data_IF_819564007143
#
_entry.id   IF_819564007143
#
_cell.length_a   1.000
_cell.length_b   1.000
_cell.length_c   1.000
_cell.angle_alpha   90.00
_cell.angle_beta   90.00
_cell.angle_gamma   90.00
#
_symmetry.space_group_name_H-M   'P 1'
#
loop_
_entity.id
_entity.type
_entity.pdbx_description
1 polymer ?
#
# COMPACT_ATOMS: atom_id res chain seq x y z
N UNK A 1 47.63 -10.14 -18.49
CA UNK A 1 47.01 -11.19 -18.70
C UNK A 1 45.65 -10.99 -18.40
N UNK A 2 44.65 -10.58 -19.13
CA UNK A 2 43.21 -10.33 -19.10
C UNK A 2 42.24 -11.48 -19.49
N UNK A 3 41.42 -12.11 -18.79
CA UNK A 3 40.51 -12.99 -19.25
C UNK A 3 39.68 -11.81 -20.12
N UNK A 4 39.16 -12.79 -21.46
CA UNK A 4 38.19 -12.34 -22.21
C UNK A 4 36.73 -11.73 -21.56
N UNK A 5 35.81 -10.67 -21.93
CA UNK A 5 34.49 -10.42 -22.18
C UNK A 5 34.23 -11.02 -23.51
N UNK A 6 33.57 -12.16 -22.84
CA UNK A 6 32.57 -13.00 -24.07
C UNK A 6 31.55 -12.33 -24.79
N UNK A 7 31.29 -11.48 -25.86
CA UNK A 7 30.13 -10.70 -26.15
C UNK A 7 28.90 -12.38 -26.59
N UNK A 8 28.17 -12.21 -25.78
CA UNK A 8 27.04 -13.14 -26.53
C UNK A 8 26.08 -12.14 -27.37
N UNK A 9 26.60 -12.98 -28.72
CA UNK A 9 25.66 -12.27 -29.98
C UNK A 9 24.82 -12.58 -29.56
N UNK A 10 23.29 -12.09 -29.57
CA UNK A 10 22.15 -12.38 -30.13
C UNK A 10 21.39 -12.14 -31.17
N UNK A 11 21.07 -13.53 -31.63
CA UNK A 11 21.04 -13.13 -33.83
C UNK A 11 20.10 -12.94 -34.03
N UNK A 12 20.09 -12.48 -35.32
CA UNK A 12 19.57 -12.02 -36.41
C UNK A 12 18.30 -12.30 -36.09
N UNK A 13 17.18 -11.13 -36.18
CA UNK A 13 15.66 -11.10 -36.48
C UNK A 13 15.71 -10.92 -37.74
N UNK A 14 14.90 -11.83 -38.85
CA UNK A 14 15.08 -12.17 -40.48
C UNK A 14 13.11 -10.64 -40.05
N UNK A 15 13.43 -9.81 -40.83
CA UNK A 15 12.49 -9.12 -41.26
C UNK A 15 12.28 -9.75 -42.28
N UNK A 16 11.11 -9.92 -42.19
CA UNK A 16 9.75 -10.45 -43.59
C UNK A 16 9.03 -9.19 -43.64
N UNK A 17 9.26 -8.85 -44.87
CA UNK A 17 8.68 -7.83 -45.88
C UNK A 17 7.15 -8.59 -46.42
N UNK A 18 6.57 -8.49 -45.57
CA UNK A 18 5.12 -8.26 -46.27
C UNK A 18 4.19 -7.30 -46.03
N UNK A 19 3.87 -6.71 -47.23
CA UNK A 19 3.58 -5.40 -47.68
C UNK A 19 1.73 -5.76 -47.14
N UNK A 20 1.27 -5.77 -46.44
CA UNK A 20 -0.43 -5.10 -46.07
C UNK A 20 -1.23 -4.35 -45.68
N UNK A 21 -2.14 -4.21 -46.47
CA UNK A 21 -3.00 -2.97 -46.72
C UNK A 21 -3.89 -2.68 -45.13
N UNK A 22 -3.74 -1.58 -44.81
CA UNK A 22 -4.42 -0.52 -43.50
C UNK A 22 -5.26 -1.45 -43.50
N UNK A 23 -5.22 -2.24 -42.34
CA UNK A 23 -6.29 -2.10 -41.09
C UNK A 23 -5.56 -1.50 -39.50
N UNK A 24 -6.39 -0.64 -39.87
CA UNK A 24 -6.15 -0.16 -38.31
C UNK A 24 -6.24 -0.86 -36.67
N UNK A 25 -5.51 -0.78 -35.97
CA UNK A 25 -5.29 -1.84 -35.36
C UNK A 25 -6.41 -1.73 -34.39
N UNK A 26 -7.44 -2.54 -34.13
CA UNK A 26 -8.81 -2.04 -32.87
C UNK A 26 -8.13 -1.48 -31.49
N UNK A 27 -8.80 -0.47 -30.92
CA UNK A 27 -8.21 0.21 -30.24
C UNK A 27 -8.26 -0.96 -28.98
N UNK A 28 -7.39 -0.79 -27.71
CA UNK A 28 -7.47 -1.50 -26.95
C UNK A 28 -8.95 -1.52 -25.91
N UNK A 29 -10.34 -1.99 -25.66
CA UNK A 29 -11.30 -1.86 -25.26
C UNK A 29 -11.21 -1.48 -23.58
N UNK A 30 -10.99 -0.25 -23.28
CA UNK A 30 -10.98 -0.14 -21.97
C UNK A 30 -11.75 -1.48 -21.14
N UNK A 31 -11.22 -1.95 -20.15
CA UNK A 31 -11.91 -3.10 -19.45
C UNK A 31 -13.14 -2.40 -18.58
N UNK A 32 -13.89 -3.38 -19.21
CA UNK A 32 -15.62 -2.81 -18.37
C UNK A 32 -15.04 -2.76 -16.91
N UNK A 33 -16.62 -1.91 -16.27
CA UNK A 33 -16.40 -2.11 -15.00
C UNK A 33 -16.67 -3.42 -14.23
N UNK A 34 -17.08 -4.76 -14.52
CA UNK A 34 -17.23 -5.52 -13.76
C UNK A 34 -15.58 -6.42 -14.22
N UNK A 35 -14.47 -6.13 -15.04
CA UNK A 35 -13.45 -6.62 -14.93
C UNK A 35 -12.68 -5.95 -14.31
N UNK A 36 -12.82 -4.77 -13.85
CA UNK A 36 -12.25 -4.24 -12.69
C UNK A 36 -12.90 -4.08 -11.65
N UNK A 37 -13.72 -4.70 -11.19
CA UNK A 37 -14.10 -5.43 -9.74
C UNK A 37 -13.98 -6.92 -9.96
N UNK A 38 -13.80 -7.88 -10.78
CA UNK A 38 -13.05 -8.95 -10.84
C UNK A 38 -11.73 -9.03 -10.01
N UNK A 39 -10.94 -8.36 -11.12
CA UNK A 39 -9.31 -8.27 -10.79
C UNK A 39 -9.26 -7.88 -9.37
N UNK A 40 -10.07 -6.43 -8.71
CA UNK A 40 -9.74 -6.46 -6.90
C UNK A 40 -10.01 -7.12 -6.42
N UNK A 41 -11.15 -8.13 -6.56
CA UNK A 41 -11.63 -9.43 -5.69
C UNK A 41 -10.61 -10.38 -5.40
N UNK A 42 -9.20 -10.29 -6.60
CA UNK A 42 -8.31 -11.40 -6.65
C UNK A 42 -7.50 -10.56 -6.13
N UNK A 43 -6.97 -9.53 -5.72
CA UNK A 43 -5.58 -8.87 -5.07
C UNK A 43 -5.87 -8.64 -3.54
N UNK A 44 -4.83 -9.40 -3.91
CA UNK A 44 -3.43 -9.70 -1.85
C UNK A 44 -3.30 -8.49 -1.15
N UNK A 45 -4.08 -8.42 -0.46
CA UNK A 45 -3.36 -6.88 0.75
C UNK A 45 -2.32 -7.12 0.98
N UNK A 46 -1.19 -6.33 1.50
CA UNK A 46 -0.50 -6.51 2.08
C UNK A 46 -0.45 -6.64 3.40
N UNK A 47 0.38 -8.06 4.18
CA UNK A 47 0.71 -8.39 5.72
C UNK A 47 0.56 -7.18 6.92
N UNK A 48 1.50 -5.92 5.89
CA UNK A 48 1.64 -4.70 6.93
C UNK A 48 2.37 -3.68 6.28
N UNK A 49 2.32 -2.20 6.85
CA UNK A 49 2.81 -1.00 5.91
C UNK A 49 4.17 -1.12 5.44
N UNK A 50 4.98 -1.55 6.26
CA UNK A 50 6.33 -1.94 6.04
C UNK A 50 6.49 -3.00 4.39
N UNK A 51 5.58 -3.90 4.53
CA UNK A 51 5.84 -4.74 3.48
C UNK A 51 4.91 -3.69 2.09
N UNK A 52 4.19 -2.96 2.87
CA UNK A 52 3.76 -2.05 1.56
C UNK A 52 4.52 -0.78 0.86
N UNK A 53 4.99 -0.48 2.58
CA UNK A 53 6.33 0.72 1.60
C UNK A 53 7.44 -0.36 1.02
N UNK A 54 7.80 -0.87 1.14
CA UNK A 54 9.32 -1.81 0.83
C UNK A 54 8.95 -1.76 -1.22
N UNK A 55 7.73 -2.60 -1.22
CA UNK A 55 6.96 -2.45 -2.49
C UNK A 55 6.65 -1.56 -3.45
N UNK A 56 5.91 -0.53 -2.91
CA UNK A 56 6.27 1.20 -3.27
C UNK A 56 7.96 1.35 -3.63
N UNK A 57 8.91 1.61 -2.57
CA UNK A 57 9.48 2.34 -2.68
C UNK A 57 10.62 1.03 -3.99
N UNK A 58 10.60 0.02 -4.05
CA UNK A 58 10.99 -0.73 -5.20
C UNK A 58 10.36 -0.38 -6.48
N UNK A 59 8.82 -0.28 -6.40
CA UNK A 59 8.24 0.32 -7.26
C UNK A 59 9.03 1.64 -8.21
N UNK A 60 9.78 2.68 -7.38
CA UNK A 60 9.77 3.80 -7.41
C UNK A 60 11.32 4.26 -7.97
N UNK A 61 12.21 2.88 -7.43
CA UNK A 61 13.65 2.64 -7.82
C UNK A 61 13.51 2.24 -9.31
N UNK A 62 12.31 1.62 -9.60
CA UNK A 62 12.39 1.15 -10.67
C UNK A 62 11.76 1.88 -11.87
N UNK A 63 11.13 2.57 -11.50
CA UNK A 63 10.94 3.83 -12.30
C UNK A 63 11.41 4.67 -12.72
N UNK A 64 12.67 5.20 -11.82
CA UNK A 64 14.04 6.06 -11.97
C UNK A 64 14.19 5.71 -12.54
N UNK A 65 14.99 4.23 -12.59
CA UNK A 65 16.13 3.12 -13.64
C UNK A 65 15.05 2.80 -15.03
N UNK A 66 13.81 3.61 -15.19
CA UNK A 66 12.97 3.47 -16.98
C UNK A 66 12.24 1.86 -16.79
N UNK A 67 12.08 1.73 -15.33
CA UNK A 67 10.94 0.49 -15.70
C UNK A 67 9.77 0.72 -15.33
N UNK A 68 8.71 0.19 -15.53
CA UNK A 68 7.77 0.36 -15.35
C UNK A 68 7.10 -0.68 -14.21
N UNK A 69 6.69 -1.07 -13.30
CA UNK A 69 6.25 -2.00 -12.10
C UNK A 69 4.42 -1.27 -12.09
N UNK A 70 3.67 -1.96 -12.09
CA UNK A 70 2.45 -1.52 -12.08
C UNK A 70 1.55 -2.50 -10.93
N UNK A 71 0.64 -2.89 -10.19
CA UNK A 71 -0.04 -3.36 -9.38
C UNK A 71 -0.68 -4.85 -10.10
N UNK A 72 -0.79 -4.78 -11.32
CA UNK A 72 -1.68 -6.61 -12.43
C UNK A 72 -0.49 -7.13 -13.02
N UNK A 73 0.59 -6.38 -13.07
CA UNK A 73 1.59 -7.15 -14.22
C UNK A 73 2.50 -7.88 -13.20
N UNK A 74 2.28 -8.47 -11.56
CA UNK A 74 3.72 -8.75 -10.91
C UNK A 74 2.98 -10.37 -11.01
N UNK A 75 3.92 -11.17 -10.58
CA UNK A 75 3.17 -12.49 -9.95
C UNK A 75 1.92 -12.93 -8.66
N UNK A 76 1.80 -11.72 -8.01
CA UNK A 76 0.81 -10.95 -6.97
C UNK A 76 -0.09 -9.28 -7.74
N UNK A 77 -0.89 -10.18 -7.89
CA UNK A 77 -1.67 -8.63 -8.18
C UNK A 77 -1.74 -7.70 -6.85
N UNK A 78 -1.62 -6.59 -6.61
CA UNK A 78 -2.03 -5.84 -5.59
C UNK A 78 -3.30 -5.26 -5.83
N UNK A 79 -3.53 -4.82 -4.81
CA UNK A 79 -4.42 -3.92 -4.25
C UNK A 79 -4.73 -2.60 -5.00
N UNK A 80 -3.30 -1.83 -4.98
CA UNK A 80 -3.36 -0.53 -5.17
C UNK A 80 -2.14 -0.34 -5.83
N UNK A 81 -1.77 1.05 -6.80
CA UNK A 81 -0.52 1.22 -7.35
C UNK A 81 0.27 1.85 -6.21
N UNK A 82 1.53 1.72 -6.48
CA UNK A 82 2.90 2.50 -5.73
C UNK A 82 2.11 3.93 -5.36
N UNK A 83 1.52 4.68 -6.24
CA UNK A 83 1.49 6.20 -6.04
C UNK A 83 0.25 6.49 -4.98
N UNK A 84 -0.54 5.59 -4.70
CA UNK A 84 -1.54 5.93 -3.78
C UNK A 84 -0.73 5.76 -1.75
N UNK A 85 -0.06 4.76 -1.96
CA UNK A 85 0.90 4.52 -0.84
C UNK A 85 1.60 6.27 -0.58
N UNK A 86 2.20 6.58 -1.93
CA UNK A 86 2.96 7.84 -1.63
C UNK A 86 2.00 9.39 -1.40
N UNK A 87 0.60 9.13 -1.97
CA UNK A 87 -0.22 9.69 -1.18
C UNK A 87 -1.22 9.76 0.10
N UNK A 88 -0.73 8.67 0.29
CA UNK A 88 -1.21 8.39 1.92
C UNK A 88 -0.20 8.98 2.76
N UNK A 89 0.99 8.90 2.14
CA UNK A 89 1.92 9.91 2.99
C UNK A 89 2.50 11.37 2.99
N UNK A 90 2.12 11.76 2.08
CA UNK A 90 1.79 12.85 1.58
C UNK A 90 0.72 13.80 2.33
N UNK A 91 -0.49 12.65 2.25
CA UNK A 91 -1.48 13.48 3.54
C UNK A 91 -0.58 13.32 4.91
N UNK A 92 -0.48 12.84 5.25
CA UNK A 92 -0.05 12.84 6.84
C UNK A 92 0.90 13.51 6.84
N UNK A 93 1.60 14.02 6.03
CA UNK A 93 2.94 14.95 6.29
C UNK A 93 2.07 16.54 5.52
N UNK A 94 0.98 16.65 5.25
CA UNK A 94 0.37 17.83 5.46
C UNK A 94 -0.71 18.04 6.49
N UNK A 95 -0.94 17.04 7.33
CA UNK A 95 -1.55 16.62 8.72
C UNK A 95 -0.77 17.22 9.45
N UNK A 96 0.70 17.14 9.12
CA UNK A 96 1.77 17.47 10.31
C UNK A 96 1.85 16.03 11.26
N UNK A 97 1.37 15.11 10.95
CA UNK A 97 1.37 13.68 11.67
C UNK A 97 2.63 12.97 11.33
N UNK A 98 3.43 13.66 9.80
CA UNK A 98 4.47 12.89 9.52
C UNK A 98 5.36 14.09 9.46
N UNK A 99 6.83 14.28 10.06
CA UNK A 99 7.27 15.15 9.80
C UNK A 99 8.68 14.81 8.81
N UNK A 100 9.40 15.69 8.20
CA UNK A 100 10.48 15.72 7.40
C UNK A 100 11.47 14.68 7.80
N UNK A 101 11.98 14.41 8.81
CA UNK A 101 12.78 13.41 9.48
C UNK A 101 11.95 12.19 9.61
N UNK A 102 10.92 11.90 9.86
CA UNK A 102 10.50 10.43 9.25
C UNK A 102 10.11 10.03 7.22
N UNK A 103 9.98 11.39 7.21
CA UNK A 103 10.28 11.24 5.56
C UNK A 103 11.52 10.91 4.73
N UNK A 104 12.27 11.01 5.75
CA UNK A 104 14.03 10.78 5.40
C UNK A 104 14.38 9.76 5.61
N UNK A 105 14.05 9.00 7.11
CA UNK A 105 14.07 7.86 7.56
C UNK A 105 13.79 6.70 6.35
N UNK A 106 11.84 6.94 6.08
CA UNK A 106 11.43 6.18 4.89
C UNK A 106 11.99 5.66 3.74
N UNK A 107 12.75 6.87 3.38
CA UNK A 107 13.64 7.09 1.98
C UNK A 107 14.91 6.07 2.43
N UNK A 108 15.67 6.76 3.21
CA UNK A 108 16.93 5.83 3.04
C UNK A 108 17.05 4.69 3.67
N UNK A 109 15.92 4.07 4.71
CA UNK A 109 15.70 2.60 4.70
C UNK A 109 15.11 2.14 3.91
N UNK A 110 14.02 2.42 2.89
CA UNK A 110 13.15 2.08 1.61
C UNK A 110 13.91 1.80 0.70
N UNK A 111 14.71 2.98 0.59
CA UNK A 111 16.13 2.56 -0.55
C UNK A 111 16.80 1.49 -0.45
N UNK A 112 17.51 1.32 0.79
CA UNK A 112 18.07 -0.05 1.37
C UNK A 112 17.40 -1.45 1.35
N UNK A 113 15.82 -1.23 1.17
CA UNK A 113 14.99 -2.02 1.36
C UNK A 113 15.15 -3.22 2.48
N UNK A 114 15.31 -2.73 3.85
CA UNK A 114 15.61 -2.89 5.12
C UNK A 114 15.35 -2.12 6.12
N UNK A 115 14.62 -3.01 7.75
CA UNK A 115 14.30 -2.01 8.64
C UNK A 115 15.78 -1.40 9.44
N UNK A 116 15.73 -0.45 10.04
CA UNK A 116 16.76 -0.20 10.81
C UNK A 116 16.44 -1.48 12.03
N UNK A 117 18.00 -1.55 12.23
CA UNK A 117 18.35 -2.96 13.26
C UNK A 117 18.44 -2.57 14.94
N UNK A 118 17.69 -3.02 15.79
CA UNK A 118 17.65 -2.59 16.92
C UNK A 118 19.11 -2.81 17.70
N UNK A 119 19.97 -4.00 17.30
CA UNK A 119 21.20 -4.46 17.71
C UNK A 119 22.26 -3.62 17.87
N UNK A 120 21.91 -2.86 16.54
CA UNK A 120 23.27 -1.44 16.62
C UNK A 120 22.89 -0.18 16.91
N UNK A 121 23.60 0.56 17.59
CA UNK A 121 23.65 1.12 18.59
C UNK A 121 23.00 2.54 17.79
N UNK A 122 23.61 2.66 16.68
CA UNK A 122 23.68 4.24 15.58
C UNK A 122 22.66 4.13 14.97
N UNK A 123 21.50 3.30 14.83
CA UNK A 123 20.30 2.75 13.73
C UNK A 123 19.27 2.82 14.93
N UNK A 124 19.46 2.63 16.11
CA UNK A 124 18.17 3.01 17.41
C UNK A 124 17.25 4.47 17.63
N UNK A 125 17.98 5.18 17.06
CA UNK A 125 17.18 6.07 16.56
C UNK A 125 16.51 6.85 15.93
N UNK A 126 16.68 6.26 14.52
CA UNK A 126 16.21 5.76 13.18
C UNK A 126 15.06 4.95 13.49
N UNK A 127 15.58 3.51 13.90
CA UNK A 127 14.23 2.65 14.39
C UNK A 127 13.23 2.94 15.38
N UNK A 128 13.01 4.30 16.07
CA UNK A 128 12.44 4.82 16.45
C UNK A 128 11.32 5.52 15.64
N UNK A 129 12.11 6.47 14.96
CA UNK A 129 11.36 7.12 14.04
C UNK A 129 10.67 6.08 12.83
N UNK A 130 11.52 5.33 12.33
CA UNK A 130 11.01 4.41 11.57
C UNK A 130 9.54 3.58 11.89
N UNK A 131 9.20 2.95 13.19
CA UNK A 131 8.23 2.35 14.16
C UNK A 131 7.37 3.52 13.83
N UNK A 132 7.53 4.81 14.51
CA UNK A 132 6.39 5.47 14.57
C UNK A 132 6.02 6.16 12.99
N UNK A 133 6.57 6.38 12.33
CA UNK A 133 6.30 6.64 10.47
C UNK A 133 5.38 5.20 9.83
N UNK A 134 5.88 4.02 10.54
CA UNK A 134 4.87 3.01 9.90
C UNK A 134 3.76 2.98 11.06
N UNK A 135 3.06 3.28 12.26
CA UNK A 135 2.23 3.02 12.82
C UNK A 135 1.70 4.01 12.54
N UNK A 136 1.70 5.15 11.68
CA UNK A 136 1.00 6.56 11.22
C UNK A 136 0.37 6.04 9.64
N UNK A 137 1.61 5.36 9.02
CA UNK A 137 1.15 5.04 7.84
C UNK A 137 -0.05 3.82 7.77
N UNK A 138 0.28 3.06 8.77
CA UNK A 138 -1.20 1.58 8.89
C UNK A 138 -2.02 2.14 8.90
N UNK A 139 -2.56 2.88 9.82
CA UNK A 139 -4.14 3.50 9.83
C UNK A 139 -4.30 3.52 8.36
N UNK A 140 -3.95 4.58 8.09
CA UNK A 140 -5.06 5.11 6.27
C UNK A 140 -4.57 3.94 5.01
N UNK A 141 -3.50 3.16 5.13
CA UNK A 141 -3.63 2.03 4.33
C UNK A 141 -4.39 0.85 4.67
N UNK A 142 -4.67 0.37 6.44
CA UNK A 142 -5.67 -0.76 6.32
C UNK A 142 -6.82 -0.15 5.78
N UNK A 143 -7.71 1.62 6.37
CA UNK A 143 -8.23 2.06 6.19
C UNK A 143 -8.34 2.24 4.37
N UNK A 144 -8.18 2.14 3.48
CA UNK A 144 -8.16 1.95 2.08
C UNK A 144 -8.07 0.11 1.72
N UNK A 145 -7.93 -0.55 2.53
CA UNK A 145 -7.53 -2.06 2.27
C UNK A 145 -6.40 -2.38 1.61
N UNK A 146 -5.38 -1.49 1.58
CA UNK A 146 -4.02 -1.93 1.01
C UNK A 146 -3.64 -2.79 2.03
N UNK A 147 -3.70 -2.78 3.39
CA UNK A 147 -3.29 -3.58 4.09
C UNK A 147 -4.21 -4.65 4.81
N UNK A 148 -3.81 -5.56 5.17
CA UNK A 148 -4.62 -6.01 5.77
C UNK A 148 -5.36 -6.70 7.21
N UNK A 149 -6.85 -6.63 7.65
CA UNK A 149 -7.24 -6.15 8.72
C UNK A 149 -7.79 -5.37 8.98
N UNK A 150 -8.31 -4.93 9.89
CA UNK A 150 -8.96 -3.69 10.46
C UNK A 150 -8.04 -2.43 10.52
N UNK A 151 -8.31 -1.40 10.32
CA UNK A 151 -7.68 -0.44 11.04
C UNK A 151 -8.05 -0.16 11.94
N UNK A 152 -6.45 -0.13 12.62
CA UNK A 152 -6.21 0.17 14.44
C UNK A 152 -6.84 1.41 14.85
N UNK A 153 -8.25 0.92 15.94
CA UNK A 153 -8.90 1.80 16.21
C UNK A 153 -10.49 1.77 16.05
N UNK A 154 -10.76 0.80 14.80
CA UNK A 154 -12.17 0.98 14.55
C UNK A 154 -12.29 -1.06 14.86
N UNK A 155 -12.86 -1.12 16.50
CA UNK A 155 -13.26 -2.27 16.68
C UNK A 155 -14.21 -2.24 15.78
N UNK A 156 -13.96 -3.57 15.00
CA UNK A 156 -15.72 -4.15 14.54
C UNK A 156 -17.18 -4.06 15.51
N UNK A 157 -18.18 -3.20 14.82
CA UNK A 157 -19.27 -3.30 15.70
C UNK A 157 -20.15 -4.61 15.86
N UNK A 158 -18.80 -5.83 16.66
CA UNK A 158 -19.70 -7.20 16.74
C UNK A 158 -18.98 -7.27 18.15
N UNK A 159 -20.31 -6.42 18.97
CA UNK A 159 -19.83 -6.89 20.85
C UNK A 159 -20.05 -5.80 21.21
N UNK A 160 -20.49 -5.03 20.80
CA UNK A 160 -21.50 -3.40 21.79
C UNK A 160 -22.55 -4.29 22.29
N UNK A 161 -22.73 -4.90 23.31
CA UNK A 161 -23.65 -5.54 24.16
C UNK A 161 -24.33 -3.94 24.18
N UNK A 162 -25.90 -3.75 23.44
CA UNK A 162 -26.52 -1.98 23.43
C UNK A 162 -27.18 -2.61 24.76
N UNK A 163 -26.76 -1.80 26.14
CA UNK A 163 -27.12 -2.12 27.38
C UNK A 163 -28.44 -0.87 27.17
N UNK A 164 -30.22 -1.51 27.20
CA UNK A 164 -30.66 -1.07 26.87
C UNK A 164 -30.90 0.72 27.75
N UNK A 165 -31.09 1.67 27.62
CA UNK A 165 -31.05 2.31 28.79
C UNK A 165 -32.35 2.45 29.67
N UNK A 166 -32.23 1.98 30.69
CA UNK A 166 -33.49 1.73 31.39
C UNK A 166 -33.76 3.37 32.09
N UNK A 167 -34.64 3.76 31.40
CA UNK A 167 -35.33 5.18 31.76
C UNK A 167 -35.90 4.71 33.49
N UNK A 168 -35.20 5.78 33.88
CA UNK A 168 -35.58 5.38 35.61
C UNK A 168 -37.26 5.78 36.07
N UNK A 169 -38.01 4.57 36.12
CA UNK A 169 -39.32 5.10 36.26
C UNK A 169 -39.46 6.21 36.74
N UNK A 170 -40.76 6.89 36.42
CA UNK A 170 -41.42 8.29 37.43
C UNK A 170 -41.65 7.73 38.90
N UNK A 171 -41.48 7.98 39.95
CA UNK A 171 -42.19 8.49 41.51
C UNK A 171 -43.59 8.05 40.84
N UNK A 172 -44.19 6.83 41.51
CA UNK A 172 -45.36 6.89 42.25
C UNK A 172 -45.77 7.66 43.18
N UNK A 173 -46.52 8.71 42.92
CA UNK A 173 -46.94 9.13 44.05
C UNK A 173 -48.48 8.35 44.48
N UNK A 174 -48.03 7.95 45.73
CA UNK A 174 -49.18 7.25 46.90
C UNK A 174 -49.73 7.80 47.82
N UNK A 175 -51.50 7.88 46.13
CA UNK A 175 -52.41 9.06 47.21
C UNK A 175 -52.64 7.78 48.07
N UNK A 176 -52.47 7.84 49.24
CA UNK A 176 -53.43 7.05 50.52
C UNK A 176 -54.18 8.12 51.26
N UNK A 177 -55.35 7.86 51.39
CA UNK A 177 -56.39 8.23 52.56
C UNK A 177 -57.81 7.57 52.23
N UNK A 178 -58.53 7.54 53.40
CA UNK A 178 -58.45 8.06 54.83
C UNK A 178 -58.63 6.70 55.72
#
# INVERSE_FOLDING_TARGET
MQPGVELINVGSFLICSGSVEGTKPPMPIAPGRSQILACLSQAEPFASAEEAWFWTMAALIARRDGARLSAGRGAVIRPCEPDDVVKCLDRLYRQRRIELQHARILRIWGERNTAPNPRIPNERGDLRLWREAMDRLDFPLRQKGIVAGPARGMTPPGGAEVIPFRRAGGAQEGTGRP
#
